data_IF_396692104197
#
_entry.id   IF_396692104197
#
_cell.length_a   1.000
_cell.length_b   1.000
_cell.length_c   1.000
_cell.angle_alpha   90.00
_cell.angle_beta   90.00
_cell.angle_gamma   90.00
#
_symmetry.space_group_name_H-M   'P 1'
#
loop_
_entity.id
_entity.type
_entity.pdbx_description
1 polymer ?
#
# COMPACT_ATOMS: atom_id res chain seq x y z
N UNK A 1 -22.18 26.50 -31.68
CA UNK A 1 -20.98 25.27 -31.68
C UNK A 1 -19.84 25.51 -30.45
N UNK A 2 -20.18 27.20 -30.02
CA UNK A 2 -19.02 27.26 -28.39
C UNK A 2 -19.31 26.49 -27.47
N UNK A 3 -20.59 26.83 -27.26
CA UNK A 3 -21.32 25.99 -25.72
C UNK A 3 -21.35 24.02 -25.69
N UNK A 4 -21.01 23.64 -26.79
CA UNK A 4 -20.41 22.26 -27.01
C UNK A 4 -19.48 21.84 -26.31
N UNK A 5 -18.12 22.81 -27.40
CA UNK A 5 -16.77 22.90 -26.77
C UNK A 5 -16.22 22.97 -25.53
N UNK A 6 -17.33 24.06 -24.68
CA UNK A 6 -17.43 24.38 -23.05
C UNK A 6 -17.52 23.56 -22.42
N UNK A 7 -18.54 22.21 -22.88
CA UNK A 7 -19.52 21.66 -22.08
C UNK A 7 -18.10 19.81 -22.51
N UNK A 8 -17.23 19.98 -23.30
CA UNK A 8 -17.02 18.52 -23.84
C UNK A 8 -14.99 19.10 -22.99
N UNK A 9 -14.89 20.27 -22.92
CA UNK A 9 -13.45 20.40 -22.24
C UNK A 9 -13.84 20.55 -20.51
N UNK A 10 -14.65 20.75 -19.64
CA UNK A 10 -15.25 20.33 -18.59
C UNK A 10 -15.39 18.71 -18.29
N UNK A 11 -15.93 18.35 -19.07
CA UNK A 11 -15.67 16.76 -19.39
C UNK A 11 -14.33 16.02 -19.17
N UNK A 12 -13.66 16.19 -20.26
CA UNK A 12 -12.33 16.13 -20.40
C UNK A 12 -11.43 16.61 -18.55
N UNK A 13 -11.68 17.46 -18.17
CA UNK A 13 -10.84 18.25 -16.91
C UNK A 13 -11.21 17.21 -15.79
N UNK A 14 -12.21 17.08 -15.61
CA UNK A 14 -13.17 16.05 -14.90
C UNK A 14 -12.67 14.60 -14.63
N UNK A 15 -12.22 14.05 -16.20
CA UNK A 15 -12.53 12.94 -16.20
C UNK A 15 -10.43 12.49 -16.12
N UNK A 16 -9.71 13.68 -16.50
CA UNK A 16 -8.73 13.65 -16.47
C UNK A 16 -8.46 14.03 -14.70
N UNK A 17 -8.74 14.35 -14.24
CA UNK A 17 -8.57 14.61 -12.89
C UNK A 17 -9.05 13.45 -11.65
N UNK A 18 -9.93 12.75 -12.14
CA UNK A 18 -10.28 10.95 -11.78
C UNK A 18 -9.67 10.38 -11.99
N UNK A 19 -9.13 10.22 -13.40
CA UNK A 19 -7.88 9.15 -13.53
C UNK A 19 -6.70 9.74 -12.43
N UNK A 20 -5.82 10.51 -12.32
CA UNK A 20 -4.99 10.82 -11.78
C UNK A 20 -5.25 10.54 -10.29
N UNK A 21 -6.09 11.11 -9.64
CA UNK A 21 -6.80 10.86 -8.54
C UNK A 21 -7.02 8.89 -8.09
N UNK A 22 -7.34 8.59 -9.02
CA UNK A 22 -7.12 6.52 -9.01
C UNK A 22 -5.76 6.05 -9.26
N UNK A 23 -5.08 6.81 -10.23
CA UNK A 23 -3.73 6.21 -10.30
C UNK A 23 -3.31 6.51 -8.55
N UNK A 24 -2.89 7.96 -8.59
CA UNK A 24 -2.36 8.50 -6.93
C UNK A 24 -2.20 7.57 -5.86
N UNK A 25 -3.85 6.91 -5.62
CA UNK A 25 -4.37 6.34 -4.85
C UNK A 25 -4.25 4.76 -4.51
N UNK A 26 -4.12 4.07 -6.26
CA UNK A 26 -3.46 3.11 -6.89
C UNK A 26 -2.10 2.83 -6.46
N UNK A 27 -1.45 3.58 -6.91
CA UNK A 27 0.23 3.39 -6.52
C UNK A 27 0.40 3.35 -5.57
N UNK A 28 -0.23 4.09 -4.07
CA UNK A 28 -0.30 4.32 -2.57
C UNK A 28 -0.03 2.85 -2.18
N UNK A 29 -1.51 2.02 -2.62
CA UNK A 29 -1.43 1.11 -2.32
C UNK A 29 -0.71 0.07 -2.56
N UNK A 30 0.07 0.26 -3.91
CA UNK A 30 0.72 -0.90 -4.10
C UNK A 30 2.04 -0.90 -3.80
N UNK A 31 2.46 0.67 -3.41
CA UNK A 31 3.49 0.58 -2.29
C UNK A 31 3.98 0.62 -1.03
N UNK A 32 2.57 0.25 -0.05
CA UNK A 32 2.58 -0.57 0.84
C UNK A 32 2.33 -1.69 0.99
N UNK A 33 1.82 -2.50 -0.42
CA UNK A 33 2.28 -4.04 -0.46
C UNK A 33 3.31 -4.61 -0.66
N UNK A 34 3.91 -3.74 -1.56
CA UNK A 34 5.04 -4.02 -2.16
C UNK A 34 6.13 -3.69 -0.87
N UNK A 35 6.02 -2.44 0.24
CA UNK A 35 7.26 -2.63 1.68
C UNK A 35 6.59 -3.86 2.18
N UNK A 36 5.34 -4.15 2.69
CA UNK A 36 4.82 -5.50 3.31
C UNK A 36 5.67 -6.43 2.85
N UNK A 37 5.24 -6.60 1.43
CA UNK A 37 6.47 -8.35 0.89
C UNK A 37 7.53 -7.95 1.09
N UNK A 38 8.14 -7.07 0.93
CA UNK A 38 9.79 -6.88 1.10
C UNK A 38 9.96 -7.08 2.87
N UNK A 39 9.64 -6.75 3.70
CA UNK A 39 9.50 -6.62 4.93
C UNK A 39 9.40 -8.22 5.84
N UNK A 40 8.50 -8.86 4.92
CA UNK A 40 8.50 -10.70 5.23
C UNK A 40 9.38 -11.33 4.97
N UNK A 41 10.36 -10.76 3.86
CA UNK A 41 11.61 -11.29 3.62
C UNK A 41 12.66 -11.18 3.92
N UNK A 42 12.55 -10.18 5.51
CA UNK A 42 13.62 -10.60 6.30
C UNK A 42 14.04 -11.55 6.99
N UNK A 43 14.93 -11.98 7.37
CA UNK A 43 15.46 -13.25 7.64
C UNK A 43 14.62 -13.54 9.39
N UNK A 44 14.33 -14.64 9.85
CA UNK A 44 13.99 -15.17 11.32
C UNK A 44 14.79 -14.63 11.71
N UNK A 45 14.61 -13.49 13.23
CA UNK A 45 15.79 -13.43 14.17
C UNK A 45 16.30 -14.62 14.81
N UNK A 46 17.02 -14.58 15.80
CA UNK A 46 17.30 -15.88 16.29
C UNK A 46 16.52 -16.58 17.37
N UNK A 47 15.94 -15.48 18.30
CA UNK A 47 15.19 -15.43 18.75
C UNK A 47 14.30 -16.45 18.64
N UNK A 48 13.21 -16.84 17.20
CA UNK A 48 12.40 -17.31 16.53
C UNK A 48 12.50 -18.61 16.52
N UNK A 49 13.92 -19.16 16.39
CA UNK A 49 14.32 -20.90 16.59
C UNK A 49 14.16 -21.59 18.11
N UNK A 50 14.03 -20.47 18.60
CA UNK A 50 13.86 -21.48 19.91
C UNK A 50 12.27 -21.25 21.06
N UNK A 51 12.35 -21.88 21.80
CA UNK A 51 10.83 -22.36 22.35
C UNK A 51 9.93 -20.83 23.36
N UNK A 52 11.67 -20.45 24.12
CA UNK A 52 11.65 -19.00 24.84
C UNK A 52 11.16 -17.65 23.93
N UNK A 53 12.04 -17.66 22.81
CA UNK A 53 11.62 -16.86 21.93
C UNK A 53 10.88 -16.27 21.41
N UNK A 54 10.10 -17.63 20.60
CA UNK A 54 8.83 -17.60 19.77
C UNK A 54 7.91 -16.90 21.13
N UNK A 55 8.03 -17.41 22.28
CA UNK A 55 7.30 -16.40 22.97
C UNK A 55 7.30 -15.23 22.91
N UNK A 56 8.19 -14.72 23.74
CA UNK A 56 8.92 -13.28 23.71
C UNK A 56 8.63 -12.30 22.64
N UNK A 57 8.73 -12.89 20.87
CA UNK A 57 7.92 -12.10 19.76
C UNK A 57 6.64 -12.29 19.46
N UNK A 58 6.33 -13.44 20.04
CA UNK A 58 4.59 -13.21 20.32
C UNK A 58 3.93 -12.07 21.15
N UNK A 59 4.13 -12.50 22.28
CA UNK A 59 4.31 -11.34 22.82
C UNK A 59 4.71 -9.85 22.88
N UNK A 60 5.36 -9.40 22.46
CA UNK A 60 5.81 -8.37 21.34
C UNK A 60 4.90 -8.19 20.31
N UNK A 61 4.24 -8.94 19.42
CA UNK A 61 3.62 -8.84 18.38
C UNK A 61 4.58 -8.68 17.37
N UNK A 62 5.53 -9.39 17.40
CA UNK A 62 7.20 -8.74 16.12
C UNK A 62 7.49 -10.32 15.56
N UNK A 63 6.42 -11.30 15.99
CA UNK A 63 6.24 -12.95 15.43
C UNK A 63 5.68 -12.12 13.58
N UNK A 64 5.41 -11.20 13.04
CA UNK A 64 5.83 -10.62 11.62
C UNK A 64 5.20 -9.26 11.50
N UNK A 65 5.93 -8.43 10.44
CA UNK A 65 6.04 -7.39 10.19
C UNK A 65 4.08 -6.67 10.00
N UNK A 66 4.13 -5.80 10.87
CA UNK A 66 2.40 -5.02 11.32
C UNK A 66 2.12 -4.81 10.02
N UNK A 67 1.42 -5.79 8.81
CA UNK A 67 1.87 -5.45 7.51
C UNK A 67 0.36 -5.36 6.75
N UNK A 68 -0.94 -5.75 7.88
CA UNK A 68 -2.07 -6.12 7.96
C UNK A 68 -3.12 -5.18 8.95
#
# INVERSE_FOLDING_TARGET
MEIDVKWWSIIAVITISLIAFLVINGNKQIKSLEGCKSARIRPFPQQFFTWVGIVELNDKKLYQPNCL
#
